data_IF_734146937164
#
_entry.id   IF_734146937164
#
_cell.length_a   1.000
_cell.length_b   1.000
_cell.length_c   1.000
_cell.angle_alpha   90.00
_cell.angle_beta   90.00
_cell.angle_gamma   90.00
#
_symmetry.space_group_name_H-M   'P 1'
#
loop_
_entity.id
_entity.type
_entity.pdbx_description
1 polymer ?
#
# COMPACT_ATOMS: atom_id res chain seq x y z
N UNK A 1 7.35 -14.44 -31.53
CA UNK A 1 7.77 -15.28 -30.77
C UNK A 1 7.72 -14.72 -29.41
N UNK A 2 8.05 -15.65 -28.38
CA UNK A 2 7.73 -15.22 -27.02
C UNK A 2 9.33 -15.17 -26.57
N UNK A 3 9.80 -14.93 -26.02
CA UNK A 3 11.36 -13.84 -24.75
C UNK A 3 11.56 -15.46 -24.20
N UNK A 4 12.64 -15.76 -23.81
CA UNK A 4 13.01 -16.96 -23.01
C UNK A 4 12.85 -16.94 -21.80
N UNK A 5 12.70 -18.14 -20.98
CA UNK A 5 12.19 -18.16 -19.48
C UNK A 5 13.35 -17.01 -18.44
N UNK A 6 12.18 -16.42 -17.99
CA UNK A 6 12.75 -15.61 -16.76
C UNK A 6 12.79 -16.11 -15.80
N UNK A 7 14.07 -16.27 -15.22
CA UNK A 7 14.89 -16.99 -14.48
C UNK A 7 15.28 -16.12 -13.28
N UNK A 8 14.61 -14.83 -12.89
CA UNK A 8 14.87 -13.98 -11.81
C UNK A 8 14.16 -14.05 -10.87
N UNK A 9 14.40 -13.86 -9.59
CA UNK A 9 13.76 -13.55 -8.53
C UNK A 9 12.19 -13.67 -8.55
N UNK A 10 12.06 -12.67 -9.90
CA UNK A 10 10.24 -12.51 -9.74
C UNK A 10 9.58 -14.13 -10.25
N UNK A 11 10.30 -14.86 -11.08
CA UNK A 11 10.07 -16.27 -11.57
C UNK A 11 9.70 -17.27 -10.18
N UNK A 12 9.13 -17.24 -9.32
CA UNK A 12 9.17 -17.76 -7.92
C UNK A 12 7.90 -18.93 -8.23
N UNK A 13 7.84 -20.35 -7.59
CA UNK A 13 7.28 -21.17 -6.92
C UNK A 13 7.08 -20.84 -5.42
N UNK A 14 5.66 -21.46 -4.88
CA UNK A 14 5.46 -20.93 -3.63
C UNK A 14 6.60 -21.77 -2.41
N UNK A 15 6.90 -23.05 -3.10
CA UNK A 15 8.07 -23.51 -2.55
C UNK A 15 9.60 -22.99 -2.23
N UNK A 16 9.53 -21.97 -2.98
CA UNK A 16 11.04 -21.23 -2.85
C UNK A 16 11.12 -20.25 -1.83
N UNK A 17 9.69 -19.72 -1.26
CA UNK A 17 9.61 -18.40 -0.86
C UNK A 17 9.36 -18.70 0.96
N UNK A 18 10.47 -17.88 1.39
CA UNK A 18 9.88 -17.80 2.94
C UNK A 18 9.36 -16.66 3.43
N UNK A 19 8.67 -15.91 4.45
CA UNK A 19 8.13 -14.52 4.92
C UNK A 19 9.25 -13.63 4.85
N UNK A 20 10.56 -13.46 5.15
CA UNK A 20 11.80 -12.81 5.01
C UNK A 20 11.59 -12.37 3.89
N UNK A 21 11.29 -12.91 2.38
CA UNK A 21 11.61 -12.85 0.77
C UNK A 21 10.11 -11.47 0.74
N UNK A 22 9.44 -11.58 1.41
CA UNK A 22 8.12 -10.34 0.89
C UNK A 22 7.51 -10.12 2.27
N UNK A 23 7.71 -10.19 3.69
CA UNK A 23 7.10 -9.60 4.74
C UNK A 23 8.38 -8.34 5.19
N UNK A 24 7.72 -7.39 5.57
CA UNK A 24 8.50 -6.25 6.28
C UNK A 24 8.13 -5.85 7.57
N UNK A 25 8.64 -6.08 8.74
CA UNK A 25 7.81 -5.61 10.06
C UNK A 25 8.25 -4.09 10.14
N UNK A 26 6.84 -3.73 10.59
CA UNK A 26 6.70 -2.41 10.87
C UNK A 26 7.56 -1.99 12.22
N UNK A 27 8.50 -1.21 12.66
CA UNK A 27 9.38 -0.95 13.80
C UNK A 27 8.39 0.14 14.47
N UNK A 28 8.37 0.26 15.79
CA UNK A 28 8.03 0.73 16.56
C UNK A 28 8.14 2.42 16.83
N UNK A 29 9.25 2.69 16.15
CA UNK A 29 9.28 3.93 15.71
C UNK A 29 8.27 4.24 14.90
N UNK A 30 7.55 3.78 13.80
CA UNK A 30 7.29 4.25 12.53
C UNK A 30 5.91 3.86 13.08
N UNK A 31 5.77 3.22 14.04
CA UNK A 31 4.05 2.67 14.54
C UNK A 31 4.04 4.27 15.25
N UNK A 32 4.76 4.96 16.32
CA UNK A 32 4.81 6.07 16.77
C UNK A 32 4.49 7.04 15.51
N UNK A 33 5.38 7.07 14.54
CA UNK A 33 5.24 8.76 13.79
C UNK A 33 3.77 8.51 12.86
N UNK A 34 3.15 6.90 13.12
CA UNK A 34 1.53 7.16 12.08
C UNK A 34 0.56 7.49 13.12
N UNK A 35 0.87 6.94 14.83
CA UNK A 35 0.20 7.48 16.18
C UNK A 35 -0.11 9.16 16.14
N UNK A 36 1.20 9.95 15.61
CA UNK A 36 1.58 11.45 15.45
C UNK A 36 1.04 11.79 14.91
N UNK A 37 0.32 11.06 13.58
CA UNK A 37 0.29 11.75 12.11
C UNK A 37 -1.56 11.27 12.77
N UNK A 38 -2.50 10.56 12.59
CA UNK A 38 -3.31 9.83 13.47
C UNK A 38 -3.86 11.03 14.56
N UNK A 39 -3.14 11.59 15.50
CA UNK A 39 -3.60 12.60 16.66
C UNK A 39 -3.44 13.40 15.77
N UNK A 40 -3.15 14.23 14.88
CA UNK A 40 -2.95 15.02 14.22
C UNK A 40 -4.31 15.77 13.06
N UNK A 41 -4.33 14.52 12.27
CA UNK A 41 -5.67 14.17 11.43
C UNK A 41 -7.27 14.54 12.50
N UNK A 42 -6.75 14.21 14.20
CA UNK A 42 -8.05 14.09 14.75
C UNK A 42 -8.43 15.49 15.26
N UNK A 43 -7.51 16.20 15.04
CA UNK A 43 -7.72 17.44 15.66
C UNK A 43 -7.85 18.85 14.66
N UNK A 44 -7.08 18.59 13.20
CA UNK A 44 -7.28 18.70 12.15
C UNK A 44 -7.83 17.98 10.39
N UNK A 45 -9.10 17.60 10.55
CA UNK A 45 -9.02 17.03 9.49
C UNK A 45 -8.72 17.46 8.02
N UNK A 46 -8.18 16.49 7.58
CA UNK A 46 -7.68 17.07 6.11
C UNK A 46 -8.23 15.87 5.15
N UNK A 47 -8.62 16.73 3.88
CA UNK A 47 -9.36 15.70 3.00
C UNK A 47 -8.30 14.98 2.18
N UNK A 48 -8.46 13.83 1.80
CA UNK A 48 -7.44 12.53 1.51
C UNK A 48 -6.86 13.05 0.55
N UNK A 49 -7.31 14.36 -0.11
CA UNK A 49 -6.26 14.40 -1.78
C UNK A 49 -5.40 15.80 -1.26
N UNK A 50 -5.37 16.40 -0.19
CA UNK A 50 -4.54 17.18 0.67
C UNK A 50 -3.50 16.36 1.19
N UNK A 51 -3.41 15.42 1.25
CA UNK A 51 -2.44 14.34 2.43
C UNK A 51 -1.12 14.38 1.52
N UNK A 52 -0.17 14.52 1.89
CA UNK A 52 1.24 14.34 1.49
C UNK A 52 2.29 14.03 2.71
N UNK A 53 2.73 13.33 2.31
CA UNK A 53 3.77 12.99 3.54
C UNK A 53 4.70 14.17 3.49
N UNK A 54 5.22 14.74 2.61
CA UNK A 54 5.96 15.80 3.11
C UNK A 54 5.84 16.88 4.34
N UNK A 55 4.08 16.70 4.26
CA UNK A 55 3.64 17.76 5.66
C UNK A 55 3.87 17.19 7.22
N UNK A 56 4.73 16.37 7.36
CA UNK A 56 4.34 15.12 8.36
C UNK A 56 6.04 15.09 8.28
N UNK A 57 6.68 14.43 9.89
CA UNK A 57 7.96 13.87 9.92
C UNK A 57 7.97 12.58 10.57
N UNK A 58 8.13 11.92 8.90
CA UNK A 58 8.02 10.26 9.07
C UNK A 58 9.36 9.47 8.55
N UNK A 59 10.43 9.92 8.92
CA UNK A 59 11.88 8.92 8.68
C UNK A 59 11.59 7.70 9.12
N UNK A 60 11.29 6.91 9.75
CA UNK A 60 10.98 5.26 10.20
C UNK A 60 10.04 5.09 8.89
N UNK A 61 8.74 5.58 8.70
CA UNK A 61 8.03 4.90 7.68
C UNK A 61 8.67 5.19 6.36
N UNK A 62 9.44 6.23 6.21
CA UNK A 62 10.32 6.16 4.91
C UNK A 62 10.91 5.25 4.80
N UNK A 63 11.56 5.30 5.33
CA UNK A 63 12.75 3.70 5.62
C UNK A 63 12.56 2.79 5.42
N UNK A 64 10.85 2.11 6.09
CA UNK A 64 10.48 1.17 5.88
C UNK A 64 9.78 1.29 4.13
N UNK A 65 9.09 1.78 3.71
CA UNK A 65 8.73 1.85 2.49
C UNK A 65 9.70 2.01 1.33
N UNK A 66 11.02 3.20 1.74
CA UNK A 66 12.05 2.52 0.59
C UNK A 66 12.89 1.06 0.96
N UNK A 67 12.55 0.38 1.76
CA UNK A 67 12.76 -0.88 1.56
C UNK A 67 11.75 -1.67 1.23
N UNK A 68 10.70 -1.84 1.14
CA UNK A 68 9.18 -2.07 0.42
C UNK A 68 9.63 -2.29 -0.92
N UNK A 69 9.80 -0.60 -1.32
CA UNK A 69 10.15 -0.27 -2.55
C UNK A 69 11.53 -0.83 -3.29
N UNK A 70 12.45 -1.19 -2.69
CA UNK A 70 13.69 -2.49 -3.22
C UNK A 70 13.26 -3.22 -3.34
N UNK A 71 12.35 -4.20 -2.21
CA UNK A 71 11.72 -5.25 -2.44
C UNK A 71 10.99 -5.78 -3.68
N UNK A 72 10.00 -4.87 -4.50
CA UNK A 72 9.22 -5.06 -5.13
C UNK A 72 10.08 -4.90 -6.47
N UNK A 73 11.19 -4.37 -6.49
CA UNK A 73 12.01 -4.08 -7.32
C UNK A 73 12.81 -5.29 -7.84
N UNK A 74 13.52 -5.37 -6.31
CA UNK A 74 14.59 -6.42 -6.74
C UNK A 74 14.50 -8.11 -6.11
N UNK A 75 13.46 -8.03 -5.50
CA UNK A 75 13.05 -9.35 -5.19
C UNK A 75 11.71 -9.88 -5.34
N UNK A 76 10.90 -10.39 -5.05
CA UNK A 76 9.66 -11.17 -5.51
C UNK A 76 8.85 -10.30 -6.34
N UNK A 77 8.47 -9.42 -6.03
CA UNK A 77 7.42 -8.14 -6.60
C UNK A 77 6.53 -7.93 -5.95
N UNK A 78 6.26 -8.50 -4.52
CA UNK A 78 5.15 -8.36 -3.73
C UNK A 78 5.97 -7.92 -2.36
N UNK A 79 5.14 -6.94 -1.43
CA UNK A 79 5.96 -7.05 -0.13
C UNK A 79 4.38 -6.65 0.43
N UNK A 80 4.58 -7.40 1.68
CA UNK A 80 3.53 -7.13 2.88
C UNK A 80 3.93 -5.96 4.06
N UNK A 81 3.77 -5.47 4.51
CA UNK A 81 4.03 -4.27 5.95
C UNK A 81 3.21 -5.51 7.17
N UNK A 82 3.91 -5.52 7.88
CA UNK A 82 3.29 -6.39 9.03
C UNK A 82 3.27 -5.78 10.70
N UNK A 83 2.26 -6.08 11.29
CA UNK A 83 2.28 -5.24 12.29
C UNK A 83 1.79 -4.12 12.83
N UNK A 84 0.94 -3.72 11.65
CA UNK A 84 0.45 -2.16 11.59
C UNK A 84 -0.98 -2.30 12.78
N UNK A 85 -0.77 -1.15 13.71
CA UNK A 85 -2.17 -1.31 14.47
C UNK A 85 -3.35 -0.84 14.15
N UNK A 86 -3.75 -1.61 13.39
CA UNK A 86 -5.49 -0.88 12.69
C UNK A 86 -6.54 -0.70 13.43
N UNK A 87 -6.08 -1.50 14.83
CA UNK A 87 -7.94 -1.35 15.34
C UNK A 87 -7.45 -0.52 16.72
N UNK A 88 -6.30 0.40 16.56
CA UNK A 88 -6.12 1.61 17.21
C UNK A 88 -6.72 2.48 16.47
N UNK A 89 -7.07 2.56 15.40
CA UNK A 89 -7.50 3.76 14.66
C UNK A 89 -8.99 3.76 14.10
N UNK A 90 -9.84 4.87 13.50
CA UNK A 90 -10.96 4.51 13.17
C UNK A 90 -10.94 4.49 11.20
N UNK A 91 -11.59 3.91 10.88
CA UNK A 91 -11.64 3.80 9.44
C UNK A 91 -11.12 4.83 8.77
N UNK A 92 -11.50 6.58 8.60
CA UNK A 92 -11.44 7.49 8.07
C UNK A 92 -9.44 7.54 8.11
N UNK A 93 -9.10 7.43 10.07
CA UNK A 93 -7.66 7.66 10.42
C UNK A 93 -6.69 6.37 9.37
N UNK A 94 -7.34 5.36 9.23
CA UNK A 94 -6.76 4.02 8.48
C UNK A 94 -6.81 4.02 7.36
N UNK A 95 -7.43 4.77 6.13
CA UNK A 95 -8.10 5.64 4.95
C UNK A 95 -6.73 6.78 5.04
N UNK A 96 -6.24 7.16 5.64
CA UNK A 96 -5.56 8.69 5.63
C UNK A 96 -4.06 7.90 5.49
N UNK A 97 -4.34 6.95 6.95
CA UNK A 97 -2.67 6.54 6.95
C UNK A 97 -1.98 5.72 5.89
N UNK A 98 -3.10 4.90 5.53
CA UNK A 98 -3.04 4.13 3.96
C UNK A 98 -2.69 4.91 3.07
N UNK A 99 -2.93 6.37 2.59
CA UNK A 99 -3.00 6.92 1.58
C UNK A 99 -1.59 7.57 1.78
N UNK A 100 -1.14 8.13 3.16
CA UNK A 100 0.11 8.50 3.22
C UNK A 100 0.84 7.63 2.91
N UNK A 101 0.96 6.33 3.31
CA UNK A 101 2.12 5.18 3.49
C UNK A 101 2.05 5.36 1.66
N UNK A 102 1.07 4.91 1.14
CA UNK A 102 0.92 4.71 -0.37
C UNK A 102 2.10 5.64 -1.24
N UNK A 103 1.99 6.83 -0.55
CA UNK A 103 2.12 7.85 -1.48
C UNK A 103 4.03 8.13 -1.25
N UNK A 104 4.31 7.25 -0.27
CA UNK A 104 5.76 7.11 -0.26
C UNK A 104 6.40 6.56 -1.32
N UNK A 105 6.00 5.66 -1.54
CA UNK A 105 6.15 4.03 -2.66
C UNK A 105 6.05 4.92 -3.96
N UNK A 106 5.40 6.17 -4.36
CA UNK A 106 5.27 6.44 -5.49
C UNK A 106 3.89 7.37 -5.23
N UNK A 107 3.73 7.97 -6.48
CA UNK A 107 2.15 8.69 -6.54
C UNK A 107 1.57 7.65 -6.87
N UNK A 108 0.39 7.94 -6.04
CA UNK A 108 -0.85 6.74 -5.89
C UNK A 108 -1.41 7.03 -7.08
N UNK A 109 -1.75 6.22 -7.67
CA UNK A 109 -3.01 6.20 -9.04
C UNK A 109 -4.08 5.71 -8.80
N UNK A 110 -5.03 6.60 -8.31
CA UNK A 110 -6.19 5.97 -8.16
C UNK A 110 -7.06 5.05 -9.20
N UNK A 111 -7.06 3.47 -8.80
CA UNK A 111 -7.37 2.75 -9.80
C UNK A 111 -9.13 2.65 -9.65
N UNK A 112 -9.88 3.22 -10.94
CA UNK A 112 -11.12 2.87 -10.58
C UNK A 112 -11.17 1.60 -11.18
N UNK A 113 -12.00 1.02 -10.26
CA UNK A 113 -13.29 -0.09 -10.49
C UNK A 113 -14.70 0.29 -11.32
N UNK A 114 -14.12 0.51 -12.24
CA UNK A 114 -15.11 0.26 -13.24
C UNK A 114 -16.10 -0.71 -13.89
N UNK A 115 -17.06 -1.50 -12.67
CA UNK A 115 -17.71 -2.70 -13.37
C UNK A 115 -18.29 -2.17 -14.38
N UNK A 116 -18.10 -2.10 -15.27
CA UNK A 116 -19.44 -2.01 -16.45
C UNK A 116 -20.11 -3.56 -16.27
N UNK A 117 -21.20 -3.76 -16.09
CA UNK A 117 -21.93 -4.94 -16.02
C UNK A 117 -22.59 -4.86 -17.81
N UNK A 118 -22.39 -5.71 -18.53
CA UNK A 118 -22.46 -6.17 -19.72
C UNK A 118 -23.54 -6.43 -19.94
N UNK A 119 -24.77 -7.09 -19.00
CA UNK A 119 -26.29 -7.57 -19.41
C UNK A 119 -27.00 -6.21 -18.70
N UNK A 120 -27.62 -5.61 -19.78
CA UNK A 120 -28.83 -5.01 -20.09
C UNK A 120 -29.51 -5.52 -21.40
N UNK A 121 -29.37 -7.11 -21.72
CA UNK A 121 -30.88 -7.06 -22.84
C UNK A 121 -32.41 -6.57 -22.19
N UNK A 122 -32.43 -5.21 -22.60
CA UNK A 122 -34.34 -4.98 -23.03
C UNK A 122 -34.87 -5.90 -23.73
N UNK A 123 -35.19 -6.85 -23.20
CA UNK A 123 -36.54 -7.67 -23.52
C UNK A 123 -38.06 -6.56 -24.22
N UNK A 124 -38.20 -6.46 -25.40
CA UNK A 124 -39.02 -5.82 -26.37
C UNK A 124 -39.55 -6.70 -27.23
N UNK A 125 -40.78 -6.91 -27.39
CA UNK A 125 -41.29 -7.10 -28.40
C UNK A 125 -41.59 -8.70 -28.54
N UNK A 126 -43.11 -9.40 -27.34
CA UNK A 126 -43.91 -10.15 -28.11
C UNK A 126 -45.36 -10.36 -27.51
#
# INVERSE_FOLDING_TARGET
MLTPDVLDRRAWSRRALGPADWVVPLPDAAVAELQDVASRLRRDPLPLLLLSPAHFVMPACAAVMATAARMLRDGVGLVVIDRLPVDAWSPDECRSLYWLLGSTLGRPVAQKATRASPWSTASDGR
#
